data_IF_160775152444
#
_entry.id   IF_160775152444
#
_cell.length_a   1.000
_cell.length_b   1.000
_cell.length_c   1.000
_cell.angle_alpha   90.00
_cell.angle_beta   90.00
_cell.angle_gamma   90.00
#
_symmetry.space_group_name_H-M   'P 1'
#
loop_
_entity.id
_entity.type
_entity.pdbx_description
1 polymer ?
#
# COMPACT_ATOMS: atom_id res chain seq x y z
N UNK A 1 31.66 10.78 31.58
CA UNK A 1 31.08 12.34 31.50
C UNK A 1 30.14 12.05 29.90
N UNK A 2 29.18 12.54 29.61
CA UNK A 2 27.89 12.66 30.19
C UNK A 2 27.29 11.72 29.19
N UNK A 3 25.88 11.25 30.60
CA UNK A 3 24.78 11.42 30.73
C UNK A 3 24.01 11.74 30.10
N UNK A 4 22.59 11.29 29.69
CA UNK A 4 21.17 10.35 28.85
C UNK A 4 20.66 12.08 29.38
N UNK A 5 19.52 12.64 28.28
CA UNK A 5 18.40 13.01 28.61
C UNK A 5 16.88 12.30 28.00
N UNK A 6 16.27 11.56 28.17
CA UNK A 6 14.54 11.19 28.08
C UNK A 6 13.78 12.51 28.27
N UNK A 7 13.06 12.72 27.55
CA UNK A 7 12.21 13.85 27.56
C UNK A 7 11.03 12.84 28.06
N UNK A 8 10.56 12.68 28.76
CA UNK A 8 8.69 11.89 29.27
C UNK A 8 8.22 13.52 29.67
N UNK A 9 7.06 13.66 28.75
CA UNK A 9 6.22 14.23 29.62
C UNK A 9 4.83 13.73 29.63
N UNK A 10 3.85 13.86 30.88
CA UNK A 10 2.87 13.31 30.73
C UNK A 10 2.41 14.45 31.82
N UNK A 11 0.74 14.46 31.50
CA UNK A 11 -0.46 15.35 32.31
C UNK A 11 -0.53 16.76 31.48
N UNK A 12 -1.17 16.94 31.23
CA UNK A 12 -3.02 16.23 31.70
C UNK A 12 -3.85 17.34 31.04
N UNK A 13 -5.31 17.53 31.27
CA UNK A 13 -6.70 17.39 30.74
C UNK A 13 -6.91 16.16 29.72
N UNK A 14 -8.40 15.91 29.91
CA UNK A 14 -9.74 15.72 30.50
C UNK A 14 -10.37 16.87 29.46
N UNK A 15 -11.15 15.67 28.68
CA UNK A 15 -12.40 16.97 27.78
C UNK A 15 -12.52 15.27 26.85
N UNK A 16 -13.67 14.73 26.99
CA UNK A 16 -15.00 14.11 26.79
C UNK A 16 -15.76 14.89 25.10
N UNK A 17 -15.86 13.57 24.63
CA UNK A 17 -16.58 13.80 23.44
C UNK A 17 -16.74 14.75 22.28
N UNK A 18 -16.24 14.75 21.11
CA UNK A 18 -17.70 15.04 20.23
C UNK A 18 -17.72 13.97 18.91
N UNK A 19 -18.72 12.82 18.72
CA UNK A 19 -18.77 12.38 17.26
C UNK A 19 -18.86 13.71 16.73
N UNK A 20 -18.05 13.47 15.20
CA UNK A 20 -18.63 14.35 13.94
C UNK A 20 -18.95 13.29 12.62
N UNK A 21 -19.89 13.15 13.12
CA UNK A 21 -20.51 12.16 11.93
C UNK A 21 -20.72 13.05 10.71
N UNK A 22 -19.58 13.30 9.70
CA UNK A 22 -20.41 13.63 8.63
C UNK A 22 -20.78 13.24 7.19
N UNK A 23 -21.62 13.65 6.72
CA UNK A 23 -22.09 13.60 5.45
C UNK A 23 -23.40 13.39 5.36
N UNK A 24 -24.25 14.07 5.22
CA UNK A 24 -25.33 14.46 4.72
C UNK A 24 -25.46 14.60 3.24
N UNK A 25 -25.81 13.70 2.42
CA UNK A 25 -25.87 13.80 1.14
C UNK A 25 -27.62 13.97 0.90
N UNK A 26 -27.89 14.65 0.80
CA UNK A 26 -29.37 15.50 0.17
C UNK A 26 -29.66 14.82 -1.31
N UNK A 27 -30.33 13.83 -1.70
CA UNK A 27 -30.73 13.38 -2.69
C UNK A 27 -32.68 13.76 -2.66
N UNK A 28 -32.81 14.72 -2.95
CA UNK A 28 -34.22 15.58 -3.97
C UNK A 28 -34.88 13.99 -4.44
N UNK A 29 -36.53 14.40 -4.20
CA UNK A 29 -37.49 14.22 -4.84
C UNK A 29 -37.52 13.26 -5.92
N UNK A 30 -38.73 12.65 -5.89
CA UNK A 30 -39.29 11.42 -6.86
C UNK A 30 -39.92 10.81 -6.49
N UNK A 31 -41.04 11.95 -6.14
CA UNK A 31 -42.77 10.97 -5.88
C UNK A 31 -43.40 10.51 -7.09
N UNK A 32 -43.77 9.61 -7.43
CA UNK A 32 -44.74 9.41 -8.32
C UNK A 32 -44.69 7.82 -7.97
N UNK A 33 -46.17 7.91 -7.87
CA UNK A 33 -47.19 5.90 -8.08
C UNK A 33 -46.39 4.76 -7.77
N UNK A 34 -47.27 3.91 -7.39
CA UNK A 34 -47.26 2.16 -7.54
C UNK A 34 -47.42 1.39 -8.90
N UNK A 35 -46.65 1.01 -9.64
CA UNK A 35 -47.14 0.05 -10.64
C UNK A 35 -46.14 -1.38 -10.31
N UNK A 36 -46.87 -2.22 -10.15
CA UNK A 36 -46.32 -3.88 -10.42
C UNK A 36 -45.72 -4.36 -11.41
N UNK A 37 -44.66 -4.02 -12.20
CA UNK A 37 -44.11 -4.42 -13.06
C UNK A 37 -43.55 -5.10 -12.96
N UNK A 38 -43.42 -6.62 -13.14
CA UNK A 38 -42.70 -8.24 -13.47
C UNK A 38 -41.51 -7.31 -14.48
N UNK A 39 -40.61 -7.00 -13.95
CA UNK A 39 -39.27 -6.65 -14.31
C UNK A 39 -38.47 -7.56 -14.25
N UNK A 40 -38.42 -8.59 -14.64
CA UNK A 40 -37.11 -9.75 -15.05
C UNK A 40 -36.04 -9.25 -14.01
N UNK A 41 -35.61 -10.37 -13.23
CA UNK A 41 -34.78 -10.71 -11.81
C UNK A 41 -33.47 -11.18 -13.14
N UNK A 42 -33.04 -10.22 -14.05
CA UNK A 42 -31.92 -10.05 -14.89
C UNK A 42 -30.96 -8.92 -14.37
N UNK A 43 -30.84 -8.21 -13.13
CA UNK A 43 -30.25 -7.77 -13.19
C UNK A 43 -28.81 -8.41 -12.59
N UNK A 44 -28.58 -9.28 -13.16
CA UNK A 44 -27.07 -9.80 -12.51
C UNK A 44 -26.30 -9.33 -12.21
N UNK A 45 -25.86 -8.98 -11.40
CA UNK A 45 -24.92 -7.72 -10.47
C UNK A 45 -23.44 -7.77 -11.44
N UNK A 46 -23.79 -6.77 -12.67
CA UNK A 46 -22.10 -6.89 -13.60
C UNK A 46 -21.81 -5.85 -12.20
N UNK A 47 -21.05 -6.49 -11.35
CA UNK A 47 -20.01 -5.77 -10.28
C UNK A 47 -18.59 -5.73 -10.70
N UNK A 48 -18.23 -4.84 -11.16
CA UNK A 48 -16.62 -4.68 -11.47
C UNK A 48 -15.88 -4.73 -10.29
N UNK A 49 -15.58 -5.73 -9.95
CA UNK A 49 -14.52 -5.91 -8.75
C UNK A 49 -12.66 -6.07 -9.45
N UNK A 50 -12.20 -4.79 -9.13
CA UNK A 50 -10.98 -4.23 -9.84
C UNK A 50 -10.09 -4.90 -8.38
N UNK A 51 -8.98 -5.60 -7.99
CA UNK A 51 -8.02 -6.04 -7.63
C UNK A 51 -6.83 -5.74 -8.34
N UNK A 52 -6.27 -4.77 -7.98
CA UNK A 52 -5.03 -3.91 -8.23
C UNK A 52 -3.77 -4.30 -7.25
N UNK A 53 -2.69 -4.77 -7.11
CA UNK A 53 -1.61 -4.78 -5.68
C UNK A 53 -1.26 -4.00 -6.37
N UNK A 54 -0.79 -3.37 -5.13
CA UNK A 54 0.15 -2.24 -5.11
C UNK A 54 1.65 -2.88 -5.32
N UNK A 55 2.50 -2.34 -6.01
CA UNK A 55 3.87 -2.61 -6.70
C UNK A 55 4.46 -1.63 -6.27
N UNK A 56 6.02 -1.99 -6.43
CA UNK A 56 7.11 -1.04 -5.82
C UNK A 56 8.42 -1.71 -6.65
N UNK A 57 8.94 -0.81 -7.85
CA UNK A 57 9.97 -0.86 -8.42
C UNK A 57 11.01 -1.12 -6.76
N UNK A 58 12.14 -2.08 -6.65
CA UNK A 58 13.22 -1.62 -5.54
C UNK A 58 14.15 -1.68 -6.20
N UNK A 59 15.01 -0.82 -5.82
CA UNK A 59 16.36 -1.05 -6.86
C UNK A 59 17.20 -1.25 -5.35
N UNK A 60 18.56 -1.76 -5.49
CA UNK A 60 19.68 -2.21 -4.25
C UNK A 60 20.99 -2.21 -5.27
N UNK A 61 21.92 -1.49 -4.14
CA UNK A 61 23.25 -1.93 -4.33
C UNK A 61 23.80 -3.04 -3.33
N UNK A 62 24.37 -4.11 -3.98
CA UNK A 62 25.54 -4.79 -3.83
C UNK A 62 26.40 -4.36 -3.34
N UNK A 63 27.49 -5.08 -2.50
CA UNK A 63 29.13 -4.81 -2.22
C UNK A 63 29.57 -6.40 -2.36
N UNK A 64 30.03 -7.05 -2.59
CA UNK A 64 30.89 -8.11 -1.94
C UNK A 64 32.04 -7.84 -1.13
N UNK A 65 31.68 -9.46 0.02
CA UNK A 65 32.55 -8.78 1.66
C UNK A 65 33.63 -9.25 0.92
N UNK A 66 34.69 -8.39 1.74
CA UNK A 66 35.77 -8.31 2.28
C UNK A 66 36.24 -7.40 0.77
N UNK A 67 35.70 -6.63 0.02
CA UNK A 67 35.85 -5.95 -0.93
C UNK A 67 35.56 -4.25 -0.69
N UNK A 68 35.97 -3.28 -1.46
CA UNK A 68 34.81 -1.93 -1.34
C UNK A 68 34.96 -1.22 -2.92
N UNK A 69 35.96 -2.29 -4.17
CA UNK A 69 35.18 -1.74 -5.40
C UNK A 69 34.64 -2.88 -6.25
N UNK A 70 33.89 -4.06 -5.88
CA UNK A 70 32.84 -4.62 -6.20
C UNK A 70 31.59 -4.75 -6.00
N UNK A 71 30.87 -3.73 -6.48
CA UNK A 71 29.66 -3.16 -6.89
C UNK A 71 28.90 -4.01 -7.84
N UNK A 72 27.49 -4.46 -6.98
CA UNK A 72 26.81 -5.14 -8.09
C UNK A 72 25.08 -4.75 -7.47
N UNK A 73 23.97 -3.68 -8.75
CA UNK A 73 23.70 -3.21 -8.63
C UNK A 73 22.27 -4.08 -8.76
N UNK A 74 21.11 -4.31 -8.48
CA UNK A 74 20.16 -5.37 -8.66
C UNK A 74 18.52 -4.33 -8.46
N UNK A 75 17.68 -5.34 -8.76
CA UNK A 75 16.75 -3.87 -9.04
C UNK A 75 15.31 -5.38 -9.36
N UNK A 76 14.01 -5.29 -8.58
CA UNK A 76 13.17 -5.96 -8.81
C UNK A 76 12.01 -5.46 -8.58
N UNK A 77 10.56 -5.79 -9.24
CA UNK A 77 9.38 -5.71 -8.69
C UNK A 77 8.53 -6.39 -7.51
N UNK A 78 8.50 -5.76 -6.60
CA UNK A 78 7.92 -6.15 -5.66
C UNK A 78 6.09 -5.79 -5.51
N UNK A 79 5.56 -6.81 -5.79
CA UNK A 79 4.31 -6.69 -4.78
C UNK A 79 4.18 -6.64 -3.36
N UNK A 80 3.46 -5.46 -2.68
CA UNK A 80 3.45 -5.09 -1.33
C UNK A 80 2.36 -4.39 -0.97
N UNK A 81 2.10 -4.01 0.27
CA UNK A 81 0.95 -2.76 0.65
C UNK A 81 1.52 -1.65 0.68
N UNK A 82 3.10 -1.53 1.20
CA UNK A 82 3.84 -0.63 1.38
C UNK A 82 5.11 -0.59 1.24
N UNK A 83 6.29 0.18 1.01
CA UNK A 83 7.35 0.56 0.53
C UNK A 83 8.26 -0.36 2.01
N UNK A 84 7.84 -0.29 2.57
CA UNK A 84 8.95 -1.13 4.06
C UNK A 84 9.05 -2.11 3.46
N UNK A 85 7.65 -3.11 3.82
CA UNK A 85 7.23 -4.49 3.28
C UNK A 85 8.02 -4.79 1.66
N UNK A 86 8.06 -4.10 0.60
CA UNK A 86 8.44 -3.76 -0.68
C UNK A 86 9.69 -4.24 -0.57
N UNK A 87 10.41 -3.10 0.62
CA UNK A 87 11.98 -3.13 0.84
C UNK A 87 12.98 -4.41 1.90
N UNK A 88 11.60 -4.70 2.67
CA UNK A 88 12.07 -6.03 3.66
C UNK A 88 11.95 -7.41 2.60
N UNK A 89 10.96 -7.60 1.62
CA UNK A 89 10.84 -8.43 1.09
C UNK A 89 12.02 -8.60 -0.13
N UNK A 90 12.43 -7.72 -0.80
CA UNK A 90 13.55 -7.34 -1.96
C UNK A 90 15.04 -8.08 -0.75
N UNK A 91 15.06 -7.42 0.35
CA UNK A 91 16.33 -7.75 0.97
C UNK A 91 16.37 -9.10 1.87
N UNK A 92 15.11 -9.94 2.14
CA UNK A 92 15.56 -11.66 1.80
C UNK A 92 15.84 -12.13 0.62
N UNK A 93 15.46 -11.75 -0.66
CA UNK A 93 15.75 -12.52 -1.71
C UNK A 93 16.72 -11.81 -2.13
N UNK A 94 17.45 -10.65 -1.69
CA UNK A 94 18.90 -10.47 -2.01
C UNK A 94 19.81 -11.54 -1.44
N UNK A 95 19.46 -11.27 0.01
CA UNK A 95 20.18 -11.89 0.48
C UNK A 95 20.40 -13.62 0.43
N UNK A 96 19.43 -14.06 -0.18
CA UNK A 96 19.36 -15.78 -0.37
C UNK A 96 20.09 -15.57 -1.60
N UNK A 97 19.71 -14.73 -2.50
CA UNK A 97 20.45 -15.23 -3.85
C UNK A 97 22.17 -14.39 -4.54
N UNK A 98 22.34 -13.92 -3.67
CA UNK A 98 23.50 -13.56 -3.38
C UNK A 98 24.66 -13.40 -2.30
N UNK A 99 24.89 -14.97 -2.25
CA UNK A 99 25.87 -14.92 -0.71
C UNK A 99 26.88 -14.42 -0.84
N UNK A 100 27.45 -14.01 -0.12
CA UNK A 100 29.03 -13.47 0.19
C UNK A 100 28.90 -11.81 -0.24
N UNK A 101 27.65 -11.21 -0.30
CA UNK A 101 27.41 -9.84 -1.17
C UNK A 101 26.26 -9.09 0.09
N UNK A 102 26.93 -8.03 0.84
CA UNK A 102 26.29 -7.03 1.75
C UNK A 102 24.97 -6.15 0.85
N UNK A 103 24.04 -6.14 1.09
CA UNK A 103 23.00 -5.11 0.81
C UNK A 103 23.47 -3.18 1.55
N UNK A 104 23.81 -2.62 0.49
CA UNK A 104 24.63 -1.39 1.30
C UNK A 104 23.82 -0.57 1.17
N UNK A 105 22.81 0.00 0.32
CA UNK A 105 21.64 0.92 -0.19
C UNK A 105 20.35 0.28 -0.78
N UNK A 106 19.02 0.57 -0.97
CA UNK A 106 18.04 0.22 -1.41
C UNK A 106 17.02 1.65 -1.72
N UNK A 107 16.49 1.52 -2.81
CA UNK A 107 15.33 2.62 -3.44
C UNK A 107 14.35 1.95 -3.45
N UNK A 108 12.82 1.93 -3.25
CA UNK A 108 11.80 1.58 -3.36
C UNK A 108 10.90 2.78 -3.98
N UNK A 109 10.32 2.34 -5.06
CA UNK A 109 9.43 3.70 -5.86
C UNK A 109 8.23 2.91 -6.34
N UNK A 110 6.93 3.32 -5.85
CA UNK A 110 5.30 3.32 -6.19
C UNK A 110 5.48 2.75 -7.79
N UNK A 111 4.88 1.82 -8.10
CA UNK A 111 4.20 1.35 -9.30
C UNK A 111 3.03 2.03 -9.55
N UNK A 112 2.51 3.01 -9.98
CA UNK A 112 1.17 3.70 -9.98
C UNK A 112 0.23 2.39 -11.12
N UNK A 113 -1.27 2.08 -10.07
CA UNK A 113 -2.39 1.37 -10.76
C UNK A 113 -2.54 1.69 -11.93
N UNK A 114 -2.35 0.07 -12.61
CA UNK A 114 -3.07 0.84 -14.10
C UNK A 114 -4.29 0.27 -14.41
N UNK A 115 -5.43 0.72 -14.35
CA UNK A 115 -6.50 0.26 -13.70
C UNK A 115 -7.26 -0.88 -15.50
N UNK A 116 -6.91 -1.74 -15.39
CA UNK A 116 -7.77 -2.72 -16.83
C UNK A 116 -8.79 -3.10 -16.55
N UNK A 117 -10.06 -2.50 -17.30
CA UNK A 117 -11.36 -2.73 -16.89
C UNK A 117 -11.28 -4.04 -18.05
N UNK A 118 -11.63 -5.27 -16.78
CA UNK A 118 -11.57 -6.75 -17.84
C UNK A 118 -13.46 -6.55 -17.74
N UNK A 119 -14.30 -6.19 -18.74
CA UNK A 119 -15.45 -6.78 -19.15
C UNK A 119 -15.99 -7.98 -18.69
N UNK A 120 -16.48 -8.61 -17.42
CA UNK A 120 -17.28 -9.89 -17.21
C UNK A 120 -18.92 -9.93 -17.50
N UNK A 121 -18.63 -10.34 -19.29
CA UNK A 121 -19.92 -10.47 -20.33
C UNK A 121 -20.65 -12.14 -20.08
#
# INVERSE_FOLDING_TARGET
>A
MKQVLFGSDRAAHVGLALRATFFAAICSAGFVGPLPALAHDRDARVGWNVHQPMRFIVSGVLRRDGTTDVIKPIHSVVTADDSETAVASFSRTAREQYPGYTLIATLASPIPAVGICESSI
#
